data_IF_973520159875
#
_entry.id   IF_973520159875
#
_cell.length_a   1.000
_cell.length_b   1.000
_cell.length_c   1.000
_cell.angle_alpha   90.00
_cell.angle_beta   90.00
_cell.angle_gamma   90.00
#
_symmetry.space_group_name_H-M   'P 1'
#
loop_
_entity.id
_entity.type
_entity.pdbx_description
1 polymer ?
#
# COMPACT_ATOMS: atom_id res chain seq x y z
N UNK A 1 -2.10 -8.69 2.68
CA UNK A 1 -1.03 -8.57 4.21
C UNK A 1 -1.48 -8.14 5.02
N UNK A 2 -2.60 -7.51 5.37
CA UNK A 2 -3.36 -7.56 6.75
C UNK A 2 -3.83 -8.33 7.30
N UNK A 3 -3.66 -9.54 6.55
CA UNK A 3 -4.64 -10.55 7.74
C UNK A 3 -3.65 -11.87 7.59
N UNK A 4 -3.62 -12.56 9.22
CA UNK A 4 -2.88 -13.14 9.72
C UNK A 4 -3.54 -14.52 9.99
N UNK A 5 -2.61 -15.67 9.64
CA UNK A 5 -3.21 -17.01 10.28
C UNK A 5 -1.62 -17.63 10.78
N UNK A 6 -2.27 -18.83 10.80
CA UNK A 6 -0.72 -19.98 11.60
C UNK A 6 0.46 -19.95 10.61
N UNK A 7 0.17 -20.71 9.42
CA UNK A 7 1.29 -20.39 8.51
C UNK A 7 0.83 -20.22 7.01
N UNK A 8 2.38 -20.57 6.12
CA UNK A 8 1.98 -20.20 5.06
C UNK A 8 1.03 -21.34 3.83
N UNK A 9 0.85 -22.48 4.26
CA UNK A 9 -0.03 -23.70 3.76
C UNK A 9 -1.77 -23.40 3.98
N UNK A 10 -2.14 -22.70 5.26
CA UNK A 10 -3.05 -22.16 6.11
C UNK A 10 -3.48 -21.09 5.29
N UNK A 11 -3.17 -19.95 4.94
CA UNK A 11 -2.68 -18.53 4.27
C UNK A 11 -3.39 -18.93 2.64
N UNK A 12 -2.40 -20.17 1.83
CA UNK A 12 -2.62 -20.53 0.60
C UNK A 12 -3.80 -21.08 0.40
N UNK A 13 -4.29 -22.15 1.12
CA UNK A 13 -5.33 -22.63 0.78
C UNK A 13 -6.52 -21.50 1.51
N UNK A 14 -6.86 -20.56 2.09
CA UNK A 14 -7.95 -19.99 2.75
C UNK A 14 -7.93 -18.81 1.09
N UNK A 15 -7.07 -18.40 0.98
CA UNK A 15 -6.54 -17.54 -1.13
C UNK A 15 -7.38 -18.25 -1.85
N UNK A 16 -6.87 -19.35 -1.47
CA UNK A 16 -7.37 -20.37 -2.63
C UNK A 16 -9.19 -20.58 -2.96
N UNK A 17 -9.60 -20.85 -1.98
CA UNK A 17 -10.87 -21.22 -1.09
C UNK A 17 -11.72 -19.99 -1.55
N UNK A 18 -11.39 -18.46 -0.75
CA UNK A 18 -11.42 -16.91 -1.63
C UNK A 18 -11.62 -16.76 -2.75
N UNK A 19 -10.58 -16.81 -3.38
CA UNK A 19 -10.41 -16.60 -4.63
C UNK A 19 -11.96 -17.54 -5.65
N UNK A 20 -11.58 -18.75 -5.23
CA UNK A 20 -12.63 -19.91 -6.02
C UNK A 20 -14.24 -19.36 -5.82
N UNK A 21 -14.39 -18.87 -4.95
CA UNK A 21 -15.44 -17.84 -4.66
C UNK A 21 -15.85 -16.49 -5.03
N UNK A 22 -14.70 -16.20 -5.84
CA UNK A 22 -15.21 -14.70 -6.69
C UNK A 22 -14.13 -13.73 -6.15
N UNK A 23 -13.79 -13.99 -4.74
CA UNK A 23 -13.21 -12.90 -3.94
C UNK A 23 -12.13 -12.36 -4.79
N UNK A 24 -12.03 -11.20 -4.56
CA UNK A 24 -9.89 -10.39 -5.10
C UNK A 24 -9.74 -10.16 -4.19
N UNK A 25 -7.96 -10.69 -4.15
CA UNK A 25 -6.78 -10.66 -3.26
C UNK A 25 -6.07 -9.12 -3.45
N UNK A 26 -6.44 -8.77 -2.42
CA UNK A 26 -5.37 -7.24 -2.46
C UNK A 26 -4.85 -7.17 -1.43
N UNK A 27 -3.45 -6.17 -1.29
CA UNK A 27 -2.75 -5.39 -0.28
C UNK A 27 -3.58 -4.42 0.03
N UNK A 28 -3.01 -3.57 1.09
CA UNK A 28 -3.75 -2.25 1.58
C UNK A 28 -3.06 -1.12 0.49
N UNK A 29 -1.87 -1.19 -0.11
CA UNK A 29 -1.38 0.11 -0.59
C UNK A 29 -2.26 0.13 -1.89
N UNK A 30 -2.51 -1.25 -2.98
CA UNK A 30 -3.22 -2.08 -3.82
C UNK A 30 -4.66 -1.12 -3.49
N UNK A 31 -5.53 -1.03 -2.63
CA UNK A 31 -6.70 -0.86 -2.14
C UNK A 31 -6.71 0.80 -1.94
N UNK A 32 -5.38 1.49 -1.52
CA UNK A 32 -5.05 2.79 -1.20
C UNK A 32 -5.42 3.65 -2.32
N UNK A 33 -4.39 2.67 -3.38
CA UNK A 33 -4.70 3.30 -4.79
C UNK A 33 -5.52 3.28 -5.49
N UNK A 34 -6.91 2.56 -5.78
CA UNK A 34 -8.05 1.67 -6.62
C UNK A 34 -8.97 2.91 -5.39
N UNK A 35 -8.98 3.26 -4.41
CA UNK A 35 -9.72 4.28 -3.74
C UNK A 35 -9.32 5.89 -4.00
N UNK A 36 -8.40 6.09 -4.01
CA UNK A 36 -7.88 7.48 -4.39
C UNK A 36 -7.72 7.78 -6.12
N UNK A 37 -7.49 7.09 -6.72
CA UNK A 37 -7.67 7.14 -8.16
C UNK A 37 -6.85 7.64 -9.04
N UNK A 38 -6.43 9.16 -8.36
CA UNK A 38 -5.53 9.73 -9.41
C UNK A 38 -4.65 10.89 -8.12
N UNK A 39 -3.64 10.87 -7.66
CA UNK A 39 -2.62 11.74 -7.06
C UNK A 39 -3.12 13.27 -6.99
N UNK A 40 -3.47 13.52 -8.18
CA UNK A 40 -3.94 15.20 -8.01
C UNK A 40 -5.44 15.57 -7.13
N UNK A 41 -6.06 14.31 -6.83
CA UNK A 41 -7.25 14.48 -5.99
C UNK A 41 -6.66 15.20 -4.63
N UNK A 42 -5.39 14.65 -3.68
CA UNK A 42 -4.85 14.84 -2.83
C UNK A 42 -3.22 14.04 -2.62
N UNK A 43 -2.83 15.32 -3.13
CA UNK A 43 -1.35 14.41 -3.58
C UNK A 43 -0.66 14.13 -1.93
N UNK A 44 -0.94 15.66 -0.96
CA UNK A 44 -0.23 15.62 0.14
C UNK A 44 -1.42 14.30 1.22
N UNK A 45 -1.99 13.97 1.13
CA UNK A 45 -2.85 13.10 2.03
C UNK A 45 -2.19 11.59 1.60
N UNK A 46 -2.13 11.74 0.07
CA UNK A 46 -1.80 10.39 -0.01
C UNK A 46 0.08 9.95 0.06
N UNK A 47 0.86 10.96 -0.26
CA UNK A 47 1.69 11.09 -0.05
C UNK A 47 2.24 10.80 1.87
N UNK A 48 1.30 11.56 2.61
CA UNK A 48 1.44 11.22 3.46
C UNK A 48 1.00 9.75 4.60
N UNK A 49 -0.19 9.02 4.03
CA UNK A 49 -0.11 8.04 4.19
C UNK A 49 0.88 6.99 4.04
N UNK A 50 1.51 6.98 2.67
CA UNK A 50 2.82 6.44 2.02
C UNK A 50 3.80 6.70 3.23
N UNK A 51 4.53 7.87 3.48
CA UNK A 51 5.61 7.96 4.31
C UNK A 51 5.21 7.16 5.42
N UNK A 52 3.80 7.50 6.09
CA UNK A 52 3.87 6.74 7.56
C UNK A 52 3.92 5.31 7.30
N UNK A 53 3.67 4.46 6.45
CA UNK A 53 3.27 3.59 6.76
C UNK A 53 4.48 2.77 5.74
N UNK A 54 5.27 2.90 4.59
CA UNK A 54 6.05 2.54 3.43
C UNK A 54 7.44 3.08 3.73
N UNK A 55 8.70 2.70 4.86
CA UNK A 55 9.67 3.34 5.48
C UNK A 55 10.85 3.83 3.73
N UNK A 56 10.66 3.04 2.99
CA UNK A 56 11.51 3.63 1.72
C UNK A 56 10.59 4.27 0.85
N UNK A 57 9.18 4.73 0.56
CA UNK A 57 8.84 5.76 0.09
C UNK A 57 9.05 7.32 1.13
N UNK A 58 9.29 7.17 2.38
CA UNK A 58 9.61 7.97 3.62
C UNK A 58 11.18 8.54 3.18
N UNK A 59 12.13 7.96 3.08
CA UNK A 59 13.52 7.62 2.50
C UNK A 59 13.42 8.89 1.18
N UNK A 60 12.66 8.43 -0.10
CA UNK A 60 12.57 9.27 -1.36
C UNK A 60 11.67 10.50 -0.86
N UNK A 61 11.11 10.77 -0.10
CA UNK A 61 10.37 11.98 0.02
C UNK A 61 11.62 13.09 0.65
N UNK A 62 12.37 12.20 1.87
CA UNK A 62 13.13 12.82 2.56
C UNK A 62 14.02 13.32 1.37
N UNK A 63 14.55 12.65 0.56
CA UNK A 63 15.99 12.88 0.12
C UNK A 63 15.71 14.14 -1.44
N UNK A 64 14.27 13.99 -1.31
CA UNK A 64 13.83 15.18 -2.59
C UNK A 64 13.93 16.11 -2.04
N UNK A 65 13.04 16.33 -0.95
CA UNK A 65 12.71 17.38 -0.10
C UNK A 65 14.06 18.08 0.51
N UNK A 66 14.99 17.31 0.79
CA UNK A 66 15.94 18.23 1.34
C UNK A 66 17.34 18.49 -0.15
N UNK A 67 17.11 18.13 -1.45
CA UNK A 67 17.27 18.77 -2.71
C UNK A 67 16.94 19.58 -3.28
N UNK A 68 15.23 19.68 -3.15
CA UNK A 68 14.03 20.37 -3.60
C UNK A 68 14.50 21.86 -2.65
N UNK A 69 14.52 21.72 -1.01
CA UNK A 69 14.32 22.95 0.13
C UNK A 69 15.47 23.92 -0.84
N UNK A 70 16.45 23.93 -1.61
CA UNK A 70 17.39 24.79 -1.50
C UNK A 70 17.31 25.24 -2.79
N UNK A 71 16.58 25.11 -3.73
CA UNK A 71 16.06 25.77 -5.22
C UNK A 71 15.22 26.70 -4.83
#
# INVERSE_FOLDING_TARGET
>A
DASGTFNQITRDSAWQRMTQAGAQLMNWFAVACELHRDWRNDVEGLAKICTDHIPDYRNLMTSYNALTAGK
#
